data_IF_168547236665
#
_entry.id   IF_168547236665
#
_cell.length_a   1.000
_cell.length_b   1.000
_cell.length_c   1.000
_cell.angle_alpha   90.00
_cell.angle_beta   90.00
_cell.angle_gamma   90.00
#
_symmetry.space_group_name_H-M   'P 1'
#
loop_
_entity.id
_entity.type
_entity.pdbx_description
1 polymer ?
#
# COMPACT_ATOMS: atom_id res chain seq x y z
N UNK A 1 2.15 18.62 -14.52
CA UNK A 1 2.01 18.98 -12.74
C UNK A 1 0.31 19.25 -12.70
N UNK A 2 -0.32 19.14 -11.45
CA UNK A 2 -1.31 19.54 -11.14
C UNK A 2 -1.47 20.59 -9.96
N UNK A 3 -2.02 21.45 -10.15
CA UNK A 3 -2.40 22.54 -9.02
C UNK A 3 -3.48 21.77 -8.06
N UNK A 4 -2.61 22.85 -6.60
CA UNK A 4 -3.88 22.41 -5.61
C UNK A 4 -5.37 22.98 -6.05
N UNK A 5 -6.46 21.85 -5.78
CA UNK A 5 -7.55 23.02 -6.28
C UNK A 5 -8.54 23.07 -4.89
N UNK A 6 -8.10 22.78 -3.37
CA UNK A 6 -8.36 23.40 -2.01
C UNK A 6 -7.25 23.46 -1.24
N UNK A 7 -7.56 24.47 -0.75
CA UNK A 7 -6.39 24.94 0.70
C UNK A 7 -5.98 23.56 1.68
N UNK A 8 -5.02 23.87 2.49
CA UNK A 8 -4.10 23.06 3.40
C UNK A 8 -5.18 22.92 4.44
N UNK A 9 -5.36 21.49 4.45
CA UNK A 9 -5.86 20.90 5.61
C UNK A 9 -5.18 20.63 6.58
N UNK A 10 -5.02 20.95 8.23
CA UNK A 10 -4.74 20.62 8.61
C UNK A 10 -4.87 19.11 9.60
N UNK A 11 -6.60 18.97 9.48
CA UNK A 11 -7.04 17.96 9.58
C UNK A 11 -7.01 16.38 8.82
N UNK A 12 -6.82 16.69 7.04
CA UNK A 12 -6.22 15.98 6.51
C UNK A 12 -4.70 15.42 6.59
N UNK A 13 -3.68 16.67 6.80
CA UNK A 13 -2.68 16.14 7.05
C UNK A 13 -2.23 15.44 8.74
N UNK A 14 -3.05 15.33 9.68
CA UNK A 14 -3.27 14.65 10.86
C UNK A 14 -3.56 13.21 10.83
N UNK A 15 -4.60 13.05 9.29
CA UNK A 15 -4.49 11.20 9.14
C UNK A 15 -3.40 10.64 8.98
N UNK A 16 -2.68 11.22 8.05
CA UNK A 16 -1.35 10.56 7.63
C UNK A 16 -0.66 10.09 8.99
N UNK A 17 -0.66 10.81 10.25
CA UNK A 17 -0.10 10.47 11.47
C UNK A 17 -1.09 9.88 12.24
N UNK A 18 -1.97 9.62 12.33
CA UNK A 18 -2.86 8.43 12.69
C UNK A 18 -2.53 7.30 12.38
N UNK A 19 -2.21 7.71 11.17
CA UNK A 19 -2.57 6.13 10.28
C UNK A 19 -3.88 6.17 9.55
N UNK A 20 -4.57 6.70 9.61
CA UNK A 20 -6.05 6.63 9.12
C UNK A 20 -6.18 7.20 7.48
N UNK A 21 -7.04 5.96 6.87
CA UNK A 21 -7.14 5.50 5.83
C UNK A 21 -7.32 6.97 4.46
N UNK A 22 -8.19 7.75 5.49
CA UNK A 22 -8.94 9.53 5.19
C UNK A 22 -8.18 10.10 4.53
N UNK A 23 -6.96 10.38 4.73
CA UNK A 23 -5.97 10.93 4.44
C UNK A 23 -5.69 10.67 2.66
N UNK A 24 -5.75 9.66 2.11
CA UNK A 24 -6.16 9.13 0.97
C UNK A 24 -7.05 9.85 0.06
N UNK A 25 -8.18 10.15 0.81
CA UNK A 25 -9.28 10.91 0.16
C UNK A 25 -9.50 12.01 0.17
N UNK A 26 -8.88 12.80 0.73
CA UNK A 26 -8.75 14.31 1.29
C UNK A 26 -7.34 15.34 0.53
N UNK A 27 -6.25 13.54 0.25
CA UNK A 27 -5.10 14.26 -0.18
C UNK A 27 -5.99 14.73 -1.82
N UNK A 28 -6.63 13.13 -2.41
CA UNK A 28 -6.97 13.42 -3.25
C UNK A 28 -7.95 14.86 -3.86
N UNK A 29 -8.75 15.22 -2.72
CA UNK A 29 -9.91 15.95 -3.01
C UNK A 29 -8.90 17.79 -3.41
N UNK A 30 -7.53 17.61 -3.11
CA UNK A 30 -6.60 19.00 -2.97
C UNK A 30 -5.86 18.28 -4.59
N UNK A 31 -5.89 17.20 -4.37
CA UNK A 31 -5.00 16.80 -6.01
C UNK A 31 -5.47 15.83 -6.70
N UNK A 32 -6.51 16.59 -7.58
CA UNK A 32 -7.21 14.92 -8.30
C UNK A 32 -6.14 14.73 -9.29
N UNK A 33 -5.57 13.87 -8.89
CA UNK A 33 -4.29 13.06 -9.89
C UNK A 33 -5.16 11.90 -11.04
N UNK A 34 -5.79 12.65 -12.38
CA UNK A 34 -6.13 11.76 -13.21
C UNK A 34 -7.47 11.49 -13.48
N UNK A 35 -8.32 10.72 -13.89
CA UNK A 35 -9.49 10.89 -14.21
C UNK A 35 -10.11 9.91 -13.01
N UNK A 36 -9.52 8.87 -12.64
CA UNK A 36 -9.88 7.61 -11.72
C UNK A 36 -9.01 8.20 -10.63
N UNK A 37 -8.90 9.41 -9.92
CA UNK A 37 -8.46 9.67 -8.66
C UNK A 37 -7.92 8.98 -7.79
N UNK A 38 -6.66 8.70 -8.59
CA UNK A 38 -5.66 7.74 -8.05
C UNK A 38 -5.06 7.29 -6.92
N UNK A 39 -4.50 8.76 -5.51
CA UNK A 39 -4.79 8.30 -4.22
C UNK A 39 -5.62 7.47 -3.79
N UNK A 40 -6.92 7.78 -4.49
CA UNK A 40 -8.67 7.33 -3.42
C UNK A 40 -8.71 5.50 -4.52
N UNK A 41 -8.30 5.35 -5.49
CA UNK A 41 -8.30 4.17 -6.34
C UNK A 41 -7.30 3.15 -5.57
N UNK A 42 -5.87 3.55 -6.01
CA UNK A 42 -4.90 2.64 -4.88
C UNK A 42 -4.97 2.81 -3.24
N UNK A 43 -4.42 3.86 -2.93
CA UNK A 43 -4.23 4.19 -1.66
C UNK A 43 -5.15 4.03 -0.38
N UNK A 44 -6.29 4.73 -0.69
CA UNK A 44 -7.59 4.43 0.17
C UNK A 44 -8.00 3.08 0.10
N UNK A 45 -8.68 2.78 -1.11
CA UNK A 45 -8.66 0.81 -1.04
C UNK A 45 -7.69 0.64 -0.94
N UNK A 46 -6.80 0.29 -1.24
CA UNK A 46 -5.42 -0.80 0.07
C UNK A 46 -5.83 -0.39 1.61
N UNK A 47 -5.76 0.99 2.09
CA UNK A 47 -5.30 0.58 3.16
C UNK A 47 -6.92 0.69 3.89
N UNK A 48 -8.11 0.01 3.14
CA UNK A 48 -9.27 -0.20 3.79
C UNK A 48 -9.11 -1.15 3.70
N UNK A 49 -8.69 -2.16 2.43
CA UNK A 49 -9.19 -3.96 2.01
C UNK A 49 -7.86 -4.17 3.60
N UNK A 50 -6.72 -3.83 3.69
CA UNK A 50 -5.98 -4.07 4.90
C UNK A 50 -6.10 -4.36 6.06
N UNK A 51 -6.91 -3.00 6.23
CA UNK A 51 -7.78 -2.88 7.73
C UNK A 51 -8.76 -3.97 7.87
N UNK A 52 -9.84 -4.18 6.81
CA UNK A 52 -10.88 -4.93 6.80
C UNK A 52 -10.37 -6.59 7.47
N UNK A 53 -9.01 -6.70 6.61
CA UNK A 53 -8.91 -8.47 6.47
C UNK A 53 -8.04 -8.75 7.33
N UNK A 54 -7.55 -7.66 8.31
CA UNK A 54 -6.33 -8.18 8.83
C UNK A 54 -6.32 -9.19 10.03
N UNK A 55 -7.25 -9.50 10.25
CA UNK A 55 -7.87 -10.76 11.26
C UNK A 55 -7.47 -11.96 10.60
N UNK A 56 -7.14 -11.64 8.91
CA UNK A 56 -7.22 -13.21 8.64
C UNK A 56 -6.07 -13.45 8.32
N UNK A 57 -4.76 -12.58 8.88
CA UNK A 57 -3.39 -13.16 8.41
C UNK A 57 -2.93 -13.93 10.22
N UNK A 58 -2.26 -13.93 10.43
CA UNK A 58 -1.50 -14.94 11.07
C UNK A 58 -1.05 -14.10 12.21
N UNK A 59 0.05 -14.20 13.05
CA UNK A 59 0.77 -13.02 14.02
C UNK A 59 1.53 -12.27 13.49
N UNK A 60 2.44 -12.87 12.59
CA UNK A 60 3.71 -12.50 11.62
C UNK A 60 3.34 -11.77 10.46
N UNK A 61 1.68 -11.73 10.00
CA UNK A 61 1.38 -10.98 8.63
C UNK A 61 0.41 -10.06 9.28
N UNK A 62 0.36 -9.94 10.60
CA UNK A 62 -0.63 -9.09 11.16
C UNK A 62 0.53 -8.03 11.34
N UNK A 63 1.41 -8.72 12.27
CA UNK A 63 2.62 -7.29 12.23
C UNK A 63 3.31 -6.66 10.71
N UNK A 64 3.49 -7.26 9.85
CA UNK A 64 3.83 -6.68 8.84
C UNK A 64 2.76 -5.83 8.24
N UNK A 65 1.44 -6.13 7.99
CA UNK A 65 0.76 -5.31 7.65
C UNK A 65 0.23 -3.81 8.52
N UNK A 66 0.73 -3.92 9.44
CA UNK A 66 0.53 -3.25 10.52
C UNK A 66 1.69 -2.12 10.26
N UNK A 67 3.05 -2.79 10.45
CA UNK A 67 4.12 -2.13 9.83
C UNK A 67 4.08 -1.38 8.43
N UNK A 68 3.37 -2.32 7.62
CA UNK A 68 3.45 -1.71 6.04
C UNK A 68 2.63 -0.28 6.19
N UNK A 69 1.71 -0.48 6.80
CA UNK A 69 0.50 1.02 6.79
C UNK A 69 1.38 2.25 7.08
N UNK A 70 1.80 1.89 8.44
CA UNK A 70 2.34 2.86 9.69
C UNK A 70 3.60 3.70 8.81
N UNK A 71 4.77 2.41 7.93
CA UNK A 71 5.59 3.24 7.35
C UNK A 71 5.15 4.04 6.45
N UNK A 72 4.49 3.12 5.15
CA UNK A 72 4.03 4.13 4.22
C UNK A 72 3.24 6.16 5.25
N UNK A 73 2.36 5.86 5.84
CA UNK A 73 1.90 7.11 5.92
C UNK A 73 2.73 8.10 6.74
N UNK A 74 3.98 7.29 7.34
CA UNK A 74 5.37 8.11 8.16
C UNK A 74 6.07 9.16 6.78
N UNK A 75 6.11 7.64 5.44
CA UNK A 75 6.94 7.82 4.10
C UNK A 75 6.54 9.34 3.22
N UNK A 76 4.89 8.75 3.14
CA UNK A 76 4.09 9.96 2.31
C UNK A 76 4.42 11.42 3.12
N UNK A 77 3.98 11.53 4.35
CA UNK A 77 4.14 12.56 5.43
C UNK A 77 5.43 13.68 5.11
N UNK A 78 6.54 12.42 4.88
CA UNK A 78 7.68 12.86 5.23
C UNK A 78 8.26 13.91 3.45
N UNK A 79 7.53 12.60 2.75
CA UNK A 79 7.59 13.41 1.47
C UNK A 79 7.19 14.96 1.40
N UNK A 80 5.72 15.03 1.92
CA UNK A 80 5.80 16.43 2.18
C UNK A 80 4.70 17.09 0.80
N UNK A 81 4.56 15.70 0.02
CA UNK A 81 3.75 15.97 -0.98
C UNK A 81 2.48 16.70 -0.83
N UNK A 82 1.83 16.82 0.33
CA UNK A 82 0.50 17.06 0.74
C UNK A 82 0.21 18.85 0.83
N UNK A 83 2.02 19.15 1.61
CA UNK A 83 2.32 20.72 1.77
C UNK A 83 2.50 21.30 0.56
N UNK A 84 2.45 20.63 -0.68
CA UNK A 84 3.09 21.56 -1.95
C UNK A 84 1.57 22.53 -2.84
N UNK A 85 1.86 22.80 -3.38
CA UNK A 85 1.00 23.81 -4.35
C UNK A 85 1.03 23.27 -5.40
N UNK A 86 1.35 22.22 -6.26
CA UNK A 86 1.25 21.77 -7.09
C UNK A 86 2.19 20.68 -6.86
N UNK A 87 1.91 19.91 -7.95
CA UNK A 87 2.60 18.08 -7.33
C UNK A 87 2.67 17.15 -9.24
N UNK A 88 3.10 16.55 -9.34
CA UNK A 88 3.47 15.51 -10.80
C UNK A 88 2.57 14.42 -10.23
N UNK A 89 1.66 14.25 -10.85
CA UNK A 89 0.96 12.51 -10.76
C UNK A 89 1.38 11.48 -10.97
N UNK A 90 2.64 11.71 -11.80
CA UNK A 90 3.01 10.61 -12.34
C UNK A 90 4.14 10.23 -11.17
N UNK A 91 5.13 11.57 -11.17
CA UNK A 91 6.10 11.28 -9.98
C UNK A 91 5.44 10.87 -8.73
N UNK A 92 4.05 11.10 -8.28
CA UNK A 92 3.48 10.66 -6.92
C UNK A 92 2.84 9.29 -7.10
N UNK A 93 2.80 8.36 -8.16
CA UNK A 93 2.78 7.36 -8.70
C UNK A 93 3.72 6.47 -8.08
N UNK A 94 4.82 6.74 -9.20
CA UNK A 94 6.25 6.31 -9.37
C UNK A 94 6.62 6.17 -7.52
N UNK A 95 6.63 7.40 -6.95
CA UNK A 95 7.36 7.49 -5.66
C UNK A 95 6.50 6.40 -4.74
N UNK A 96 5.35 6.70 -4.68
CA UNK A 96 4.12 5.81 -4.28
C UNK A 96 4.67 4.11 -4.47
N UNK A 97 5.38 3.75 -5.77
CA UNK A 97 5.41 2.09 -5.62
C UNK A 97 6.99 2.06 -4.98
N UNK A 98 7.85 3.41 -4.88
CA UNK A 98 9.25 3.07 -4.53
C UNK A 98 9.05 2.85 -2.96
N UNK A 99 8.38 3.80 -2.42
CA UNK A 99 7.75 3.92 -1.02
C UNK A 99 7.30 2.66 -0.28
N UNK A 100 6.41 1.85 -1.17
CA UNK A 100 5.73 0.79 -0.67
C UNK A 100 6.88 -0.38 -0.83
N UNK A 101 7.86 -0.42 -1.74
CA UNK A 101 8.53 -1.61 -1.77
C UNK A 101 9.70 -1.29 -0.89
N UNK A 102 10.38 0.11 -0.10
CA UNK A 102 11.04 0.68 0.54
C UNK A 102 10.50 0.10 2.33
N UNK A 103 9.02 0.43 2.02
CA UNK A 103 8.29 -0.30 3.47
C UNK A 103 8.55 -2.36 3.67
N UNK A 104 8.18 -2.91 2.31
CA UNK A 104 8.19 -3.77 2.34
C UNK A 104 10.09 -4.90 2.30
N UNK A 105 10.79 -3.51 2.66
CA UNK A 105 12.30 -4.31 2.72
C UNK A 105 12.74 -3.57 3.50
N UNK A 106 12.53 -2.90 4.81
CA UNK A 106 13.04 -1.80 5.53
C UNK A 106 13.64 -2.63 7.13
N UNK A 107 13.25 -4.25 6.89
CA UNK A 107 13.24 -5.53 8.06
C UNK A 107 12.76 -6.62 7.28
N UNK A 108 13.13 -7.87 7.86
CA UNK A 108 13.10 -8.89 7.55
C UNK A 108 11.74 -9.57 7.36
N UNK A 109 10.60 -9.03 8.23
CA UNK A 109 9.00 -9.16 8.46
C UNK A 109 8.64 -9.79 7.57
N UNK A 110 8.74 -9.17 6.19
CA UNK A 110 8.33 -9.55 4.90
C UNK A 110 8.47 -11.01 4.84
N UNK A 111 9.62 -11.19 4.87
CA UNK A 111 10.79 -12.50 4.34
C UNK A 111 9.86 -13.64 5.59
N UNK A 112 9.62 -13.16 6.73
CA UNK A 112 8.87 -13.86 7.84
C UNK A 112 7.88 -14.61 7.45
N UNK A 113 6.97 -13.82 7.33
CA UNK A 113 5.73 -13.58 7.24
C UNK A 113 5.02 -13.90 6.15
N UNK A 114 5.72 -13.84 4.65
CA UNK A 114 5.22 -13.78 3.40
C UNK A 114 4.53 -15.36 3.37
N UNK A 115 5.14 -16.48 3.44
CA UNK A 115 5.29 -17.53 2.79
C UNK A 115 3.70 -18.15 3.81
N UNK A 116 3.45 -18.02 5.02
CA UNK A 116 2.08 -18.67 5.78
C UNK A 116 1.00 -17.27 5.39
N UNK A 117 1.18 -16.83 5.16
CA UNK A 117 0.16 -15.11 4.68
C UNK A 117 -0.01 -14.93 3.34
N UNK A 118 0.29 -15.47 2.57
CA UNK A 118 0.68 -15.88 0.66
C UNK A 118 -0.62 -15.57 0.26
N UNK A 119 -1.84 -16.34 0.12
CA UNK A 119 -3.11 -16.62 0.48
C UNK A 119 -3.74 -15.06 0.46
N UNK A 120 -3.39 -14.68 1.52
CA UNK A 120 -3.94 -13.25 2.22
C UNK A 120 -3.58 -12.56 0.89
N UNK A 121 -2.28 -12.31 0.83
CA UNK A 121 -1.88 -10.95 0.29
C UNK A 121 -2.70 -11.08 -1.65
N UNK A 122 -2.84 -12.43 -1.92
CA UNK A 122 -3.52 -12.68 -2.94
C UNK A 122 -4.81 -12.37 -2.93
N UNK A 123 -5.80 -12.23 -2.03
CA UNK A 123 -6.91 -11.81 -1.87
C UNK A 123 -7.09 -10.41 -1.80
N UNK A 124 -6.23 -9.31 -1.28
CA UNK A 124 -6.22 -7.86 -1.42
C UNK A 124 -5.70 -7.58 -2.52
N UNK A 125 -5.42 -8.13 -3.81
CA UNK A 125 -4.84 -8.19 -4.71
C UNK A 125 -6.07 -8.53 -6.05
N UNK A 126 -7.00 -7.26 -6.38
CA UNK A 126 -7.85 -7.82 -7.68
C UNK A 126 -6.92 -8.11 -8.82
N UNK A 127 -6.31 -9.17 -9.42
CA UNK A 127 -5.33 -9.13 -10.73
C UNK A 127 -6.39 -8.75 -11.90
N UNK A 128 -7.46 -8.26 -11.85
CA UNK A 128 -8.11 -7.10 -13.03
C UNK A 128 -7.46 -5.74 -13.05
N UNK A 129 -6.99 -5.46 -11.49
CA UNK A 129 -6.45 -4.17 -12.25
C UNK A 129 -5.26 -4.06 -12.13
N UNK A 130 -5.05 -2.83 -13.01
CA UNK A 130 -3.69 -2.46 -13.01
C UNK A 130 -3.14 -1.65 -11.54
N UNK A 131 -3.55 -1.03 -10.94
CA UNK A 131 -2.97 -0.49 -9.55
C UNK A 131 -2.40 -2.08 -8.77
N UNK A 132 -3.74 -3.29 -8.84
CA UNK A 132 -2.95 -4.66 -8.06
C UNK A 132 -2.04 -5.23 -8.35
N UNK A 133 -1.50 -4.94 -10.25
CA UNK A 133 -0.43 -5.34 -10.55
C UNK A 133 0.75 -4.68 -10.22
N UNK A 134 0.96 -3.70 -10.45
CA UNK A 134 2.09 -3.07 -9.94
C UNK A 134 2.73 -3.07 -8.16
N UNK A 135 1.56 -3.59 -7.25
CA UNK A 135 1.62 -3.42 -6.08
C UNK A 135 2.38 -5.12 -6.10
N UNK A 136 1.44 -6.07 -6.34
CA UNK A 136 2.11 -7.41 -6.72
C UNK A 136 3.24 -7.12 -7.35
N UNK A 137 3.88 -6.91 -8.35
CA UNK A 137 5.18 -6.64 -8.86
C UNK A 137 5.93 -6.08 -7.69
N UNK A 138 5.96 -5.50 -6.96
CA UNK A 138 6.29 -4.49 -5.90
C UNK A 138 6.72 -5.69 -4.97
N UNK A 139 5.89 -6.72 -4.41
CA UNK A 139 5.54 -8.20 -3.63
C UNK A 139 6.33 -9.01 -4.19
N UNK A 140 6.07 -9.10 -5.25
CA UNK A 140 7.34 -10.16 -6.05
C UNK A 140 9.15 -10.29 -5.65
N UNK A 141 8.98 -8.81 -6.00
CA UNK A 141 10.22 -8.26 -6.26
C UNK A 141 10.89 -8.36 -5.30
N UNK A 142 10.12 -8.00 -3.51
CA UNK A 142 10.45 -8.07 -2.70
C UNK A 142 11.15 -9.96 -1.98
N UNK A 143 9.69 -10.69 -2.35
CA UNK A 143 9.20 -12.26 -2.07
C UNK A 143 10.60 -13.16 -2.95
N UNK A 144 11.04 -12.33 -4.15
CA UNK A 144 12.36 -13.27 -4.85
C UNK A 144 13.49 -12.62 -3.82
N UNK A 145 14.20 -11.48 -3.09
CA UNK A 145 15.28 -11.69 -2.78
C UNK A 145 15.17 -12.58 -1.28
N UNK A 146 13.74 -12.72 -0.49
CA UNK A 146 13.35 -13.37 0.39
C UNK A 146 14.22 -15.21 0.12
N UNK A 147 13.72 -15.39 -0.82
CA UNK A 147 13.32 -16.71 -1.81
C UNK A 147 13.84 -17.53 -2.87
N UNK A 148 15.19 -16.61 -3.44
CA UNK A 148 15.78 -16.96 -4.43
C UNK A 148 15.10 -18.24 -5.50
N UNK A 149 14.54 -19.23 -5.15
CA UNK A 149 14.52 -20.50 -5.56
C UNK A 149 13.13 -21.02 -5.38
N UNK A 150 11.75 -20.04 -4.60
CA UNK A 150 10.40 -20.12 -5.21
C UNK A 150 9.81 -19.26 -5.96
N UNK A 151 10.06 -19.59 -7.55
CA UNK A 151 9.42 -19.02 -8.59
C UNK A 151 8.17 -20.07 -8.88
N UNK A 152 7.16 -19.41 -8.08
CA UNK A 152 5.56 -19.19 -8.50
C UNK A 152 4.95 -18.62 -7.75
N UNK A 153 5.03 -17.56 -7.40
CA UNK A 153 4.38 -16.53 -6.74
C UNK A 153 3.04 -15.99 -7.40
N UNK A 154 2.94 -16.27 -8.36
CA UNK A 154 1.99 -15.96 -9.55
C UNK A 154 0.57 -16.83 -9.48
N UNK A 155 0.84 -18.16 -9.31
CA UNK A 155 -0.01 -19.27 -8.92
C UNK A 155 -1.38 -18.78 -7.92
N UNK A 156 -2.34 -18.52 -8.28
CA UNK A 156 -3.48 -18.52 -7.39
C UNK A 156 -3.48 -19.58 -6.74
N UNK A 157 -3.54 -20.17 -5.26
CA UNK A 157 -4.14 -20.66 -4.08
C UNK A 157 -5.39 -20.99 -4.96
N UNK A 158 -5.97 -21.75 -4.95
CA UNK A 158 -7.60 -21.78 -4.37
C UNK A 158 -7.91 -22.54 -2.54
N UNK A 159 -6.96 -22.47 -2.29
CA UNK A 159 -6.77 -22.09 -1.01
C UNK A 159 -7.63 -20.50 -0.09
N UNK A 160 -8.70 -20.55 0.27
CA UNK A 160 -8.80 -19.00 1.02
C UNK A 160 -8.25 -18.76 2.08
N UNK A 161 -7.86 -17.54 2.33
CA UNK A 161 -6.92 -17.18 3.17
C UNK A 161 -8.28 -17.12 4.91
N UNK A 162 -7.87 -18.26 5.41
CA UNK A 162 -8.30 -18.50 6.76
C UNK A 162 -7.22 -18.57 7.59
N UNK A 163 -6.91 -18.31 8.85
CA UNK A 163 -6.44 -18.90 10.09
C UNK A 163 -6.36 -19.74 10.52
N UNK A 164 -5.38 -21.20 10.27
CA UNK A 164 -4.65 -22.21 10.60
C UNK A 164 -5.16 -21.99 11.92
N UNK A 165 -5.81 -22.31 12.75
CA UNK A 165 -5.99 -22.81 13.92
C UNK A 165 -5.65 -23.58 14.71
#
# INVERSE_FOLDING_TARGET
MIKAVKPFNRTCAGYAHSNNCEYYQCFEERFPCGEKYWMKVWGYKYCERLTKHLQNFDSVGQRLVLHIKKCLFKKFSNARYYNMNEINCNQLKTSAYRLLYECYTENRLFCDAYDSNRNCFQELIDNNERHDYQAMKTMIGVANKCHPKKINLLQRSTEKCQIIV
#
